data_IF_359579868369
#
_entry.id   IF_359579868369
#
_cell.length_a   1.000
_cell.length_b   1.000
_cell.length_c   1.000
_cell.angle_alpha   90.00
_cell.angle_beta   90.00
_cell.angle_gamma   90.00
#
_symmetry.space_group_name_H-M   'P 1'
#
loop_
_entity.id
_entity.type
_entity.pdbx_description
1 polymer ?
#
# COMPACT_ATOMS: atom_id res chain seq x y z
N UNK A 1 9.32 -15.20 5.00
CA UNK A 1 7.83 -15.19 4.28
C UNK A 1 6.75 -15.52 4.76
N UNK A 2 5.66 -14.97 4.45
CA UNK A 2 4.49 -15.37 5.16
C UNK A 2 3.32 -15.77 4.20
N UNK A 3 2.40 -16.36 4.42
CA UNK A 3 1.43 -17.10 3.96
C UNK A 3 0.10 -16.39 3.57
N UNK A 4 -0.43 -15.96 3.06
CA UNK A 4 -1.55 -15.06 2.96
C UNK A 4 -3.07 -16.10 3.42
N UNK A 5 -3.32 -15.42 4.30
CA UNK A 5 -4.32 -15.97 4.75
C UNK A 5 -5.92 -16.01 3.89
N UNK A 6 -5.53 -15.67 2.79
CA UNK A 6 -7.20 -15.13 1.86
C UNK A 6 -6.45 -16.23 0.77
N UNK A 7 -5.98 -16.30 0.52
CA UNK A 7 -5.61 -16.90 -0.88
C UNK A 7 -4.03 -18.31 -0.81
N UNK A 8 -3.58 -18.16 0.62
CA UNK A 8 -2.67 -19.30 1.19
C UNK A 8 -1.65 -18.94 0.17
N UNK A 9 -1.33 -17.88 -0.66
CA UNK A 9 0.46 -18.07 -1.32
C UNK A 9 1.14 -17.94 -0.11
N UNK A 10 2.46 -17.91 -0.90
CA UNK A 10 3.40 -17.78 -0.27
C UNK A 10 4.20 -16.45 -0.83
N UNK A 11 4.27 -15.53 0.00
CA UNK A 11 4.98 -14.24 -0.30
C UNK A 11 5.96 -14.09 0.30
N UNK A 12 6.65 -12.84 -0.49
CA UNK A 12 8.79 -12.52 0.20
C UNK A 12 8.63 -11.15 0.30
N UNK A 13 6.93 -10.23 0.00
CA UNK A 13 7.06 -8.93 0.34
C UNK A 13 5.97 -8.75 1.13
N UNK A 14 5.67 -7.41 1.48
CA UNK A 14 3.77 -7.21 2.55
C UNK A 14 3.24 -7.29 1.69
N UNK A 15 2.94 -7.36 0.22
CA UNK A 15 1.61 -7.28 -0.56
C UNK A 15 1.85 -9.04 -0.85
N UNK A 16 0.14 -9.56 -0.96
CA UNK A 16 0.37 -10.78 -1.65
C UNK A 16 0.09 -10.05 -3.06
N UNK A 17 0.71 -10.80 -3.86
CA UNK A 17 0.76 -10.76 -5.34
C UNK A 17 -0.69 -10.97 -5.97
N UNK A 18 -0.99 -12.21 -5.87
CA UNK A 18 -2.19 -12.81 -6.03
C UNK A 18 -2.91 -11.90 -5.59
N UNK A 19 -3.60 -11.33 -4.37
CA UNK A 19 -5.27 -10.78 -4.03
C UNK A 19 -4.41 -9.17 -3.30
N UNK A 20 -3.40 -9.08 -3.87
CA UNK A 20 -3.36 -7.74 -3.28
C UNK A 20 -3.07 -6.97 -1.70
N UNK A 21 -3.37 -8.19 -0.83
CA UNK A 21 -3.56 -7.88 0.60
C UNK A 21 -2.54 -7.78 1.29
N UNK A 22 -2.62 -6.57 1.80
CA UNK A 22 -1.11 -5.95 2.55
C UNK A 22 -1.29 -6.45 4.32
N UNK A 23 -0.20 -6.93 4.60
CA UNK A 23 0.27 -7.38 5.76
C UNK A 23 0.08 -6.02 6.90
N UNK A 24 0.94 -5.22 6.35
CA UNK A 24 1.79 -3.95 7.46
C UNK A 24 1.01 -3.36 7.72
N UNK A 25 -0.54 -3.11 6.33
CA UNK A 25 -1.09 -2.06 6.90
C UNK A 25 -2.38 -2.39 7.95
N UNK A 26 -2.59 -3.76 7.61
CA UNK A 26 -3.47 -4.64 8.86
C UNK A 26 -3.14 -4.64 10.02
N UNK A 27 -1.68 -5.40 10.71
CA UNK A 27 -1.37 -4.92 12.14
C UNK A 27 -1.00 -3.51 12.62
N UNK A 28 -1.40 -2.64 11.90
CA UNK A 28 -1.57 -1.39 12.31
C UNK A 28 -2.77 -0.80 13.22
N UNK A 29 -3.75 -1.52 12.47
CA UNK A 29 -5.32 -1.24 12.64
C UNK A 29 -5.77 -1.90 13.83
N UNK A 30 -5.37 -3.21 13.80
CA UNK A 30 -5.50 -3.92 15.35
C UNK A 30 -5.07 -3.44 16.11
N UNK A 31 -3.99 -2.74 16.23
CA UNK A 31 -3.33 -2.57 17.89
C UNK A 31 -4.00 -1.41 17.93
N UNK A 32 -4.37 -0.44 16.86
CA UNK A 32 -5.17 0.88 17.79
C UNK A 32 -6.50 0.75 18.54
N UNK A 33 -7.16 -0.63 18.08
CA UNK A 33 -8.28 -0.88 18.60
C UNK A 33 -8.19 -1.11 20.19
N UNK A 34 -7.36 -2.21 20.30
CA UNK A 34 -6.75 -2.95 21.33
C UNK A 34 -6.96 -2.05 22.59
N UNK A 35 -5.92 -0.90 22.30
CA UNK A 35 -5.16 0.19 23.46
C UNK A 35 -6.62 0.66 23.62
N UNK A 36 -7.70 1.00 22.86
CA UNK A 36 -8.64 1.96 22.71
C UNK A 36 -9.54 1.33 23.69
N UNK A 37 -9.89 -0.20 23.71
CA UNK A 37 -11.12 -0.36 24.01
C UNK A 37 -10.53 -1.04 25.58
N UNK A 38 -8.82 -1.49 25.56
CA UNK A 38 -8.44 -1.59 27.06
C UNK A 38 -8.52 -0.43 27.95
N UNK A 39 -8.34 1.30 27.75
CA UNK A 39 -8.26 2.35 28.58
C UNK A 39 -9.63 2.70 28.51
N UNK A 40 -11.05 2.19 28.03
CA UNK A 40 -12.07 2.09 28.16
C UNK A 40 -12.68 1.57 29.47
N UNK A 41 -12.11 0.05 29.56
CA UNK A 41 -11.96 -0.86 29.99
C UNK A 41 -11.60 -0.52 31.63
N UNK A 42 -10.29 0.57 31.86
CA UNK A 42 -9.20 0.69 32.77
C UNK A 42 -10.26 1.86 33.43
N UNK A 43 -10.78 2.47 32.82
CA UNK A 43 -11.69 3.62 33.05
C UNK A 43 -12.75 3.41 33.89
N UNK A 44 -13.33 2.52 32.75
CA UNK A 44 -15.10 1.47 33.92
C UNK A 44 -14.26 0.98 35.31
N UNK A 45 -13.43 0.25 34.87
CA UNK A 45 -12.86 -0.46 36.65
C UNK A 45 -12.41 0.64 37.39
N UNK A 46 -11.59 1.44 37.51
CA UNK A 46 -11.46 2.53 38.20
C UNK A 46 -12.70 3.40 38.52
N UNK A 47 -13.23 3.39 37.66
CA UNK A 47 -14.59 4.54 37.73
C UNK A 47 -15.34 3.70 38.69
N UNK A 48 -15.70 2.09 38.78
CA UNK A 48 -16.24 1.50 39.59
C UNK A 48 -15.57 1.34 41.38
N UNK A 49 -14.20 1.04 41.18
CA UNK A 49 -13.59 0.81 42.50
C UNK A 49 -13.49 2.48 43.21
N UNK A 50 -13.84 3.73 42.54
CA UNK A 50 -13.43 4.92 43.29
C UNK A 50 -14.91 5.07 44.23
N UNK A 51 -16.36 4.67 42.81
CA UNK A 51 -17.23 4.68 43.19
C UNK A 51 -17.84 4.02 44.87
N UNK A 52 -17.22 2.93 44.83
CA UNK A 52 -17.09 1.54 45.95
C UNK A 52 -16.84 2.41 46.87
N UNK A 53 -15.14 2.93 47.06
CA UNK A 53 -14.65 3.58 47.95
C UNK A 53 -15.09 4.92 48.57
N UNK A 54 -16.25 5.87 47.46
CA UNK A 54 -16.78 7.03 48.20
C UNK A 54 -18.47 6.39 48.84
N UNK A 55 -18.65 5.12 48.43
CA UNK A 55 -19.94 4.77 48.90
C UNK A 55 -19.75 4.00 50.35
N UNK A 56 -18.65 3.65 50.63
CA UNK A 56 -17.90 3.15 51.72
C UNK A 56 -17.90 4.13 52.75
N UNK A 57 -17.30 5.37 52.27
CA UNK A 57 -17.43 6.38 52.99
C UNK A 57 -18.86 7.48 53.93
N UNK A 58 -19.08 7.17 52.57
CA UNK A 58 -20.38 8.04 53.09
C UNK A 58 -21.47 7.94 54.24
N UNK A 59 -21.58 6.30 55.01
CA UNK A 59 -21.42 5.91 56.18
C UNK A 59 -21.61 6.68 57.37
N UNK A 60 -20.16 7.51 57.57
CA UNK A 60 -20.28 8.32 58.80
C UNK A 60 -19.66 10.01 58.37
N UNK A 61 -20.40 10.65 57.49
CA UNK A 61 -19.59 12.05 57.35
C UNK A 61 -20.12 12.68 56.26
N UNK A 62 -21.77 13.30 55.53
CA UNK A 62 -22.39 13.31 54.50
C UNK A 62 -22.38 15.02 54.01
N UNK A 63 -21.00 15.61 53.86
CA UNK A 63 -21.14 16.79 53.84
C UNK A 63 -19.56 17.22 53.16
N UNK A 64 -18.51 16.72 53.30
CA UNK A 64 -17.08 17.27 52.69
C UNK A 64 -17.02 17.21 51.32
N UNK A 65 -17.45 16.04 50.70
CA UNK A 65 -17.27 15.15 49.68
C UNK A 65 -17.55 15.33 48.23
N UNK A 66 -18.63 16.16 48.56
CA UNK A 66 -19.93 16.41 47.29
C UNK A 66 -18.96 17.37 45.86
N UNK A 67 -17.99 18.30 46.37
CA UNK A 67 -17.17 19.38 45.57
C UNK A 67 -16.39 18.16 45.01
N UNK A 68 -15.71 17.27 45.16
CA UNK A 68 -14.51 16.20 45.27
C UNK A 68 -15.17 15.39 43.96
N UNK A 69 -16.69 14.93 43.92
CA UNK A 69 -17.17 14.13 43.13
C UNK A 69 -17.90 14.45 41.88
N UNK A 70 -18.23 16.20 41.97
CA UNK A 70 -18.12 17.03 40.97
C UNK A 70 -17.36 17.32 40.34
N UNK A 71 -16.05 17.47 40.63
CA UNK A 71 -14.74 17.76 40.20
C UNK A 71 -14.09 16.63 39.33
N UNK A 72 -14.20 15.44 39.62
CA UNK A 72 -14.15 14.17 39.25
C UNK A 72 -14.92 13.91 38.10
N UNK A 73 -16.26 14.19 38.62
CA UNK A 73 -17.11 13.88 37.21
C UNK A 73 -16.88 14.74 35.81
N UNK A 74 -16.67 16.13 36.20
CA UNK A 74 -16.09 17.27 35.21
C UNK A 74 -15.01 16.79 34.77
N UNK A 75 -14.27 16.40 35.22
CA UNK A 75 -12.72 15.75 34.93
C UNK A 75 -12.62 14.61 33.80
N UNK A 76 -13.74 13.92 33.95
CA UNK A 76 -13.98 12.41 33.38
C UNK A 76 -14.49 12.99 31.83
N UNK A 77 -15.69 13.46 31.95
CA UNK A 77 -16.53 14.13 30.95
C UNK A 77 -15.16 15.14 29.91
N UNK A 78 -14.41 15.90 30.69
CA UNK A 78 -13.77 16.72 29.80
C UNK A 78 -12.25 15.66 28.95
N UNK A 79 -12.06 14.96 29.69
CA UNK A 79 -10.71 13.61 29.04
C UNK A 79 -11.63 12.87 28.05
N UNK A 80 -12.89 12.62 27.96
CA UNK A 80 -13.90 12.22 27.25
C UNK A 80 -13.86 13.11 26.04
N UNK A 81 -14.15 14.33 26.08
CA UNK A 81 -14.32 14.62 24.70
C UNK A 81 -13.01 15.02 24.40
N UNK A 82 -11.78 15.76 24.99
CA UNK A 82 -10.83 15.74 24.54
C UNK A 82 -10.07 14.40 23.70
N UNK A 83 -10.31 13.20 23.52
CA UNK A 83 -10.28 11.76 23.13
C UNK A 83 -11.21 11.81 21.89
N UNK A 84 -12.29 12.41 21.72
CA UNK A 84 -13.20 12.67 21.00
C UNK A 84 -12.18 13.32 19.25
N UNK A 85 -12.09 14.46 19.73
CA UNK A 85 -11.39 15.22 19.28
C UNK A 85 -9.72 15.30 18.52
N UNK A 86 -8.86 14.54 19.19
CA UNK A 86 -7.81 13.37 18.91
C UNK A 86 -8.35 12.41 18.30
N UNK A 87 -9.41 11.87 17.60
CA UNK A 87 -9.86 10.75 16.58
C UNK A 87 -10.38 11.18 15.86
N UNK A 88 -11.14 12.47 15.59
CA UNK A 88 -11.38 13.33 14.80
C UNK A 88 -10.16 13.50 13.77
N UNK A 89 -9.41 14.25 14.20
CA UNK A 89 -8.34 14.76 13.86
C UNK A 89 -7.48 13.71 13.20
N UNK A 90 -7.25 12.67 13.51
CA UNK A 90 -6.35 11.52 13.43
C UNK A 90 -6.50 10.88 11.77
N UNK A 91 -8.44 11.00 11.78
CA UNK A 91 -9.58 10.57 10.79
C UNK A 91 -8.60 11.44 9.44
N UNK A 92 -8.79 12.81 9.52
CA UNK A 92 -8.54 13.40 7.83
C UNK A 92 -7.11 13.68 7.84
N UNK A 93 -5.49 13.30 9.05
CA UNK A 93 -4.28 13.29 8.67
C UNK A 93 -4.59 11.81 7.66
N UNK A 94 -5.19 10.72 7.95
CA UNK A 94 -4.76 9.22 7.02
C UNK A 94 -5.86 9.28 5.60
N UNK A 95 -7.03 9.79 5.75
CA UNK A 95 -7.60 10.20 4.01
C UNK A 95 -6.04 11.11 3.19
N UNK A 96 -5.94 11.82 3.54
CA UNK A 96 -4.68 12.91 2.93
C UNK A 96 -3.50 12.32 2.79
N UNK A 97 -2.93 11.52 3.53
CA UNK A 97 -1.78 10.28 3.10
C UNK A 97 -2.23 9.34 2.44
N UNK A 98 -3.60 8.94 2.07
CA UNK A 98 -3.92 7.77 1.27
C UNK A 98 -3.99 8.63 -0.10
N UNK A 99 -4.31 9.65 -0.41
CA UNK A 99 -4.41 10.83 -1.51
C UNK A 99 -2.32 10.71 -2.02
N UNK A 100 -2.09 11.50 -0.92
CA UNK A 100 -0.72 11.32 -1.82
C UNK A 100 -0.17 10.33 -2.30
N UNK A 101 -0.13 8.83 -1.19
CA UNK A 101 0.14 7.48 -2.04
C UNK A 101 -0.10 6.96 -3.47
N UNK A 102 -1.39 7.62 -3.34
CA UNK A 102 -2.26 7.36 -4.75
C UNK A 102 -1.33 8.18 -5.85
N UNK A 103 -1.55 9.33 -5.64
CA UNK A 103 -0.74 10.36 -6.76
C UNK A 103 0.98 9.69 -7.20
N UNK A 104 1.84 9.19 -6.22
CA UNK A 104 3.14 8.64 -6.28
C UNK A 104 2.90 7.68 -7.03
N UNK A 105 1.47 6.68 -6.92
CA UNK A 105 1.53 4.75 -7.87
C UNK A 105 1.14 5.31 -8.99
N UNK A 106 0.37 7.09 -9.75
CA UNK A 106 0.20 7.22 -10.64
C UNK A 106 1.56 7.56 -11.32
N UNK A 107 2.26 8.28 -10.96
CA UNK A 107 3.25 9.27 -11.17
C UNK A 107 4.25 7.85 -11.39
N UNK A 108 4.66 6.60 -10.59
CA UNK A 108 5.29 5.77 -11.02
C UNK A 108 5.00 5.11 -12.57
N UNK A 109 3.51 4.76 -12.52
CA UNK A 109 3.14 4.49 -13.44
C UNK A 109 3.20 4.82 -14.71
N UNK A 110 3.35 6.68 -15.29
CA UNK A 110 3.50 6.90 -15.88
C UNK A 110 4.65 7.05 -16.78
N UNK A 111 5.94 7.00 -15.69
CA UNK A 111 7.41 7.21 -15.75
C UNK A 111 7.76 5.86 -16.13
N UNK A 112 7.17 4.42 -16.06
CA UNK A 112 7.49 3.20 -16.50
C UNK A 112 6.72 3.10 -17.64
N UNK A 113 5.74 3.89 -17.93
CA UNK A 113 5.44 3.74 -19.38
C UNK A 113 5.88 4.90 -20.54
N UNK A 114 6.85 5.65 -19.67
CA UNK A 114 7.28 6.49 -20.15
C UNK A 114 8.81 6.03 -20.56
N UNK A 115 9.62 5.23 -20.00
CA UNK A 115 10.69 4.47 -20.47
C UNK A 115 11.19 3.43 -21.28
N UNK A 116 11.14 4.15 -22.64
CA UNK A 116 11.59 3.73 -23.81
C UNK A 116 12.76 2.74 -24.25
N UNK A 117 12.67 1.72 -24.22
CA UNK A 117 13.73 1.14 -24.60
C UNK A 117 14.61 1.41 -25.71
N UNK A 118 15.45 1.82 -25.18
CA UNK A 118 16.95 1.69 -26.37
C UNK A 118 17.44 1.04 -26.62
N UNK A 119 17.47 0.61 -28.02
CA UNK A 119 18.57 -0.35 -28.47
C UNK A 119 19.40 -0.28 -29.76
N UNK A 120 21.14 -0.62 -29.28
CA UNK A 120 21.87 -0.60 -29.93
C UNK A 120 22.08 -0.92 -31.47
N UNK A 121 21.92 -0.55 -32.52
CA UNK A 121 21.63 -1.18 -33.91
C UNK A 121 22.48 -0.78 -34.83
N UNK A 122 23.39 -2.06 -35.44
CA UNK A 122 24.62 -2.13 -36.38
C UNK A 122 23.71 -2.13 -37.87
N UNK A 123 24.41 -1.34 -38.59
CA UNK A 123 24.06 -1.26 -40.06
C UNK A 123 23.61 -3.00 -40.53
N UNK A 124 24.52 -3.94 -40.12
CA UNK A 124 24.05 -5.24 -40.49
C UNK A 124 23.18 -5.93 -40.08
N UNK A 125 21.87 -4.89 -39.07
CA UNK A 125 21.05 -5.63 -38.98
C UNK A 125 20.80 -6.20 -37.26
N UNK A 126 22.23 -6.64 -37.08
CA UNK A 126 22.33 -7.14 -35.14
C UNK A 126 22.28 -5.59 -34.29
N UNK A 127 21.08 -6.35 -33.25
CA UNK A 127 20.53 -5.23 -32.28
C UNK A 127 21.78 -5.66 -30.70
N UNK A 128 22.19 -4.69 -30.38
CA UNK A 128 23.02 -4.50 -29.02
C UNK A 128 22.22 -4.16 -27.66
N UNK A 129 22.82 -4.76 -26.60
CA UNK A 129 22.21 -4.33 -25.54
C UNK A 129 22.48 -2.68 -25.17
N UNK A 130 22.02 -2.13 -24.22
CA UNK A 130 22.11 -0.33 -23.80
C UNK A 130 23.95 -0.38 -23.47
N UNK A 131 24.45 0.53 -23.94
CA UNK A 131 25.86 0.68 -23.76
C UNK A 131 27.05 -0.06 -24.87
N UNK A 132 26.76 -0.81 -25.53
CA UNK A 132 27.89 -1.24 -26.69
C UNK A 132 27.37 0.38 -27.85
N UNK A 133 29.08 0.23 -27.97
CA UNK A 133 29.90 1.50 -28.86
C UNK A 133 30.30 1.05 -29.97
N UNK A 134 30.11 -0.12 -30.58
CA UNK A 134 31.01 -1.11 -31.59
C UNK A 134 29.99 -2.13 -31.98
N UNK A 135 30.00 -2.23 -32.99
CA UNK A 135 29.75 -3.65 -33.43
C UNK A 135 30.90 -4.60 -33.65
N UNK A 136 30.56 -5.68 -32.86
CA UNK A 136 31.54 -6.98 -32.46
C UNK A 136 32.23 -7.59 -33.88
N UNK A 137 31.60 -7.54 -35.16
CA UNK A 137 31.64 -7.87 -36.58
C UNK A 137 32.21 -7.17 -37.95
N UNK A 138 31.60 -6.03 -37.77
CA UNK A 138 32.04 -5.24 -38.62
C UNK A 138 33.03 -4.20 -37.99
N UNK A 139 32.97 -3.65 -36.65
CA UNK A 139 33.92 -2.89 -36.07
C UNK A 139 33.18 -0.98 -36.48
N UNK A 140 32.23 -0.99 -37.05
CA UNK A 140 31.69 0.28 -37.38
C UNK A 140 30.89 0.61 -35.70
N UNK A 141 30.36 1.57 -35.85
CA UNK A 141 30.20 2.64 -34.80
C UNK A 141 28.29 2.07 -34.69
N UNK A 142 27.49 1.68 -33.40
CA UNK A 142 26.28 1.23 -33.13
C UNK A 142 25.40 2.77 -33.37
N UNK A 143 24.11 2.97 -33.83
CA UNK A 143 22.97 4.13 -33.78
C UNK A 143 22.24 3.28 -32.99
N UNK A 144 21.75 4.87 -31.68
CA UNK A 144 20.99 4.36 -31.06
C UNK A 144 18.98 4.43 -31.43
N UNK A 145 18.66 3.60 -31.59
CA UNK A 145 16.73 3.98 -31.95
C UNK A 145 16.12 3.72 -30.85
N UNK A 146 15.36 4.46 -30.89
CA UNK A 146 14.59 4.39 -29.95
C UNK A 146 13.02 3.46 -30.22
N UNK A 147 12.85 2.08 -29.67
CA UNK A 147 12.20 1.58 -30.11
C UNK A 147 10.53 1.68 -29.39
N UNK A 148 9.95 2.66 -29.81
CA UNK A 148 8.90 2.95 -29.59
C UNK A 148 7.90 2.03 -29.35
N UNK A 149 7.78 1.54 -30.55
CA UNK A 149 6.84 0.38 -31.14
C UNK A 149 6.96 -1.29 -31.11
N UNK A 150 7.30 -1.94 -30.08
CA UNK A 150 6.89 -3.18 -29.80
C UNK A 150 5.60 -3.60 -30.51
N UNK A 151 5.48 -4.48 -31.31
CA UNK A 151 4.05 -5.18 -31.65
C UNK A 151 4.63 -6.88 -31.39
N UNK A 152 3.10 -7.46 -30.66
CA UNK A 152 3.54 -8.58 -30.85
C UNK A 152 3.28 -9.33 -32.14
N UNK A 153 4.02 -10.45 -32.58
CA UNK A 153 3.90 -10.98 -33.80
C UNK A 153 3.81 -12.48 -33.81
N UNK A 154 2.84 -12.86 -34.48
CA UNK A 154 2.94 -14.83 -34.07
C UNK A 154 3.61 -14.85 -35.55
N UNK A 155 4.65 -16.17 -34.81
CA UNK A 155 6.08 -16.33 -36.29
C UNK A 155 5.51 -17.30 -36.89
N UNK A 156 4.45 -17.84 -36.63
CA UNK A 156 3.45 -18.64 -37.99
C UNK A 156 2.82 -17.60 -38.58
N UNK A 157 1.62 -16.99 -38.43
CA UNK A 157 0.90 -16.08 -39.39
C UNK A 157 1.42 -14.68 -39.62
N UNK A 158 2.05 -14.47 -38.71
CA UNK A 158 3.09 -12.72 -38.71
C UNK A 158 2.13 -11.70 -38.90
N UNK A 159 0.83 -12.59 -38.46
CA UNK A 159 -0.15 -11.11 -37.95
C UNK A 159 0.27 -10.55 -36.57
N UNK A 160 -0.08 -9.32 -36.54
CA UNK A 160 0.67 -8.30 -35.60
C UNK A 160 -1.01 -8.03 -34.21
N UNK A 161 -0.81 -7.96 -32.94
CA UNK A 161 -1.27 -8.24 -31.95
C UNK A 161 -1.52 -7.01 -31.15
N UNK A 162 -2.04 -6.35 -30.73
CA UNK A 162 -2.28 -5.28 -29.56
C UNK A 162 -1.29 -6.03 -27.92
N UNK A 163 -1.00 -5.12 -27.31
CA UNK A 163 -0.57 -5.90 -25.82
C UNK A 163 -1.48 -6.24 -25.15
N UNK A 164 -1.25 -7.05 -24.13
CA UNK A 164 -2.00 -7.95 -23.51
C UNK A 164 -2.43 -9.37 -24.01
N UNK A 165 -2.33 -9.74 -25.20
CA UNK A 165 -2.25 -11.24 -25.88
C UNK A 165 -1.21 -11.74 -25.90
N UNK A 166 -1.09 -13.09 -25.35
CA UNK A 166 0.03 -13.74 -25.03
C UNK A 166 0.46 -14.81 -25.96
N UNK A 167 -1.10 -15.31 -26.67
CA UNK A 167 -1.26 -16.88 -27.90
C UNK A 167 -1.88 -15.99 -28.78
N UNK A 168 -1.58 -16.48 -29.93
CA UNK A 168 -2.77 -16.50 -31.67
C UNK A 168 -3.55 -17.27 -31.14
N UNK A 169 -4.76 -16.18 -31.40
CA UNK A 169 -6.26 -16.72 -31.36
C UNK A 169 -6.17 -17.50 -32.69
N UNK A 170 -5.07 -17.56 -33.86
CA UNK A 170 -5.20 -18.19 -35.24
C UNK A 170 -4.61 -19.51 -34.95
N UNK A 171 -3.48 -19.30 -34.31
CA UNK A 171 -2.12 -20.02 -34.78
C UNK A 171 -1.66 -21.12 -33.05
N UNK A 172 -2.37 -20.31 -32.18
CA UNK A 172 -2.42 -21.32 -30.76
C UNK A 172 -0.92 -20.81 -30.38
N UNK A 173 -0.04 -20.67 -30.70
CA UNK A 173 0.95 -20.10 -30.44
C UNK A 173 1.72 -18.70 -29.43
N UNK A 174 2.53 -19.02 -28.86
CA UNK A 174 3.10 -17.92 -28.01
C UNK A 174 3.58 -16.79 -29.19
N UNK A 175 3.38 -15.31 -28.56
CA UNK A 175 3.40 -14.11 -29.43
C UNK A 175 4.61 -13.88 -29.32
N UNK A 176 5.94 -13.10 -30.05
CA UNK A 176 6.63 -12.99 -29.83
C UNK A 176 6.84 -10.79 -30.24
N UNK A 177 7.49 -10.51 -29.32
CA UNK A 177 8.04 -8.68 -29.41
C UNK A 177 8.81 -9.05 -30.64
N UNK A 178 8.24 -8.29 -31.23
CA UNK A 178 9.04 -7.66 -33.15
C UNK A 178 8.86 -6.27 -32.82
N UNK A 179 10.52 -5.61 -33.03
CA UNK A 179 10.33 -3.84 -33.11
C UNK A 179 9.07 -3.71 -34.80
N UNK A 180 8.85 -2.70 -34.92
CA UNK A 180 7.59 -2.64 -35.59
C UNK A 180 8.40 -1.65 -36.56
#
# INVERSE_FOLDING_TARGET
MWKCNICGHQNQGNICEVCGFNKKKNERYIRIDYFMVFSIIIQLLLGSFLFGFVVAETVEGRGKWTHLIIAFAIAMLALGILRICARIKSRNYDSELKRLEAQQKNNETEIKSGIKKIEMVCECGRVYPEGAVFCAVDGKRLTKKIVDNYVWTCPNCRKIFPDGIKYCPACGRKLVKSPK
#
